data_IF_114354216911
#
_entry.id   IF_114354216911
#
_cell.length_a   1.000
_cell.length_b   1.000
_cell.length_c   1.000
_cell.angle_alpha   90.00
_cell.angle_beta   90.00
_cell.angle_gamma   90.00
#
_symmetry.space_group_name_H-M   'P 1'
#
loop_
_entity.id
_entity.type
_entity.pdbx_description
1 polymer ?
#
# COMPACT_ATOMS: atom_id res chain seq x y z
N UNK A 1 23.60 30.66 -4.32
CA UNK A 1 25.53 30.55 -3.91
C UNK A 1 25.75 30.95 -2.68
N UNK A 2 25.34 31.81 -2.05
CA UNK A 2 25.34 32.52 -0.63
C UNK A 2 25.61 31.44 0.30
N UNK A 3 24.20 31.41 0.80
CA UNK A 3 24.24 30.24 1.82
C UNK A 3 24.60 29.27 1.29
N UNK A 4 24.85 28.53 -0.01
CA UNK A 4 25.81 27.01 -0.15
C UNK A 4 27.16 27.32 0.25
N UNK A 5 27.95 28.95 -0.04
CA UNK A 5 29.21 29.02 0.26
C UNK A 5 29.42 29.15 2.12
N UNK A 6 28.65 30.03 2.85
CA UNK A 6 28.56 29.48 4.63
C UNK A 6 28.35 28.66 4.78
N UNK A 7 27.86 27.26 4.35
CA UNK A 7 27.47 25.93 4.81
C UNK A 7 28.84 25.27 4.31
N UNK A 8 30.01 25.33 3.27
CA UNK A 8 30.35 24.68 2.65
C UNK A 8 31.40 23.73 3.25
N UNK A 9 31.42 23.97 4.37
CA UNK A 9 32.48 23.04 5.45
C UNK A 9 32.11 21.99 5.94
N UNK A 10 30.02 21.97 5.47
CA UNK A 10 29.80 20.53 5.95
C UNK A 10 29.10 20.47 7.16
N UNK A 11 29.32 21.41 8.20
CA UNK A 11 29.13 21.46 9.74
C UNK A 11 27.56 21.54 10.27
N UNK A 12 26.53 21.54 9.33
CA UNK A 12 25.42 21.77 9.01
C UNK A 12 24.96 23.01 9.25
N UNK A 13 25.13 23.96 9.87
CA UNK A 13 24.64 24.87 10.25
C UNK A 13 25.62 26.15 10.42
N UNK A 14 25.45 27.24 9.78
CA UNK A 14 25.85 29.10 9.94
C UNK A 14 25.41 30.19 10.72
N UNK A 15 26.52 30.87 10.92
CA UNK A 15 25.83 32.20 11.53
C UNK A 15 26.66 33.33 11.11
N UNK A 16 26.25 34.10 10.26
CA UNK A 16 26.25 35.26 9.47
C UNK A 16 25.88 36.77 10.38
N UNK A 17 26.90 37.76 10.82
CA UNK A 17 26.79 38.76 11.26
C UNK A 17 26.65 39.64 10.45
N UNK A 18 25.65 40.84 10.71
CA UNK A 18 25.81 42.05 9.90
C UNK A 18 25.36 43.43 10.84
N UNK A 19 26.19 44.28 11.28
CA UNK A 19 27.62 44.54 10.32
C UNK A 19 28.48 43.44 11.61
N UNK A 20 29.23 42.92 10.61
CA UNK A 20 30.80 41.95 11.29
C UNK A 20 31.62 42.97 12.06
N UNK A 21 31.78 44.25 11.90
CA UNK A 21 33.16 45.78 11.94
C UNK A 21 32.01 46.39 12.54
N UNK A 22 32.06 47.93 13.02
CA UNK A 22 32.28 48.98 12.78
C UNK A 22 32.28 49.82 13.68
N UNK A 23 32.22 50.78 13.83
CA UNK A 23 32.05 52.18 14.72
C UNK A 23 31.29 52.60 15.95
N UNK A 24 31.42 52.52 17.21
CA UNK A 24 30.32 52.75 17.78
C UNK A 24 30.48 54.13 19.00
N UNK A 25 29.63 55.13 18.49
CA UNK A 25 30.04 56.54 19.05
C UNK A 25 29.47 56.41 20.28
N UNK A 26 29.97 57.16 21.11
CA UNK A 26 29.82 57.86 22.34
C UNK A 26 27.49 57.84 22.38
N UNK A 27 27.71 57.12 23.12
CA UNK A 27 26.40 56.36 23.77
C UNK A 27 25.29 56.25 22.78
N UNK A 28 25.39 55.61 21.44
CA UNK A 28 25.32 54.75 20.35
C UNK A 28 24.79 53.96 20.80
N UNK A 29 23.53 53.38 20.11
CA UNK A 29 22.76 52.20 19.82
C UNK A 29 23.23 51.37 18.53
N UNK A 30 23.81 50.42 18.13
CA UNK A 30 23.90 49.68 16.97
C UNK A 30 22.90 48.26 17.59
N UNK A 31 22.43 48.25 15.97
CA UNK A 31 21.68 46.88 15.78
C UNK A 31 22.34 45.97 14.90
N UNK A 32 22.72 44.84 15.61
CA UNK A 32 23.82 43.67 14.85
C UNK A 32 22.48 42.37 14.84
N UNK A 33 22.03 42.21 12.94
CA UNK A 33 21.75 41.25 12.51
C UNK A 33 22.19 39.79 12.19
N UNK A 34 21.50 39.18 12.92
CA UNK A 34 22.22 37.46 13.03
C UNK A 34 21.17 36.58 12.14
N UNK A 35 21.96 35.98 10.98
CA UNK A 35 20.97 35.40 9.83
C UNK A 35 21.95 33.62 10.42
N UNK A 36 20.87 32.59 10.22
CA UNK A 36 21.18 31.54 10.79
C UNK A 36 20.57 30.56 9.41
N UNK A 37 21.92 29.99 8.82
CA UNK A 37 21.57 29.25 7.83
C UNK A 37 22.12 27.86 8.37
N UNK A 38 21.49 26.50 7.50
CA UNK A 38 21.39 25.08 7.79
C UNK A 38 21.12 24.28 6.75
N UNK A 39 21.65 22.92 6.50
CA UNK A 39 21.41 22.05 5.79
C UNK A 39 21.61 20.62 6.12
N UNK A 40 21.48 20.33 7.71
CA UNK A 40 21.57 19.42 8.26
C UNK A 40 20.38 19.96 9.81
N UNK A 41 19.88 18.51 10.27
CA UNK A 41 18.95 18.46 11.52
C UNK A 41 19.73 18.29 12.70
N UNK A 42 19.63 18.79 13.98
CA UNK A 42 20.71 18.63 15.02
C UNK A 42 20.39 20.39 15.66
N UNK A 43 21.21 20.25 17.14
CA UNK A 43 21.22 20.58 18.13
C UNK A 43 22.80 21.72 17.73
N UNK A 44 22.81 22.88 17.98
CA UNK A 44 23.93 23.54 17.14
C UNK A 44 24.04 24.59 18.33
N UNK A 45 25.19 24.93 18.87
CA UNK A 45 25.76 25.53 20.26
C UNK A 45 26.96 26.31 19.75
N UNK A 46 27.36 27.80 19.64
CA UNK A 46 28.54 28.58 19.35
C UNK A 46 28.23 29.44 20.49
N UNK A 47 29.27 30.55 20.65
CA UNK A 47 29.73 31.70 21.38
C UNK A 47 29.77 32.91 19.97
N UNK A 48 29.29 33.90 20.07
CA UNK A 48 29.47 35.36 19.45
C UNK A 48 30.53 36.18 20.09
N UNK A 49 31.48 36.20 19.67
CA UNK A 49 32.67 37.21 20.01
C UNK A 49 32.11 38.41 19.77
N UNK A 50 32.10 39.50 20.58
CA UNK A 50 31.67 40.78 20.45
C UNK A 50 32.91 41.48 21.28
N UNK A 51 33.95 41.80 20.49
CA UNK A 51 35.41 43.12 21.28
C UNK A 51 34.89 44.63 20.82
N UNK A 52 35.20 45.12 21.65
CA UNK A 52 34.87 46.87 21.56
C UNK A 52 36.20 47.45 22.14
N UNK A 53 36.98 48.00 21.60
CA UNK A 53 37.86 48.55 21.49
C UNK A 53 38.94 47.89 22.35
N UNK A 54 39.26 47.93 23.56
CA UNK A 54 40.73 47.49 24.51
C UNK A 54 39.91 46.69 25.36
N UNK A 55 38.61 46.66 25.43
CA UNK A 55 38.00 45.57 26.53
C UNK A 55 37.87 44.44 26.16
N UNK A 56 38.16 43.24 27.39
CA UNK A 56 37.60 41.79 27.26
C UNK A 56 36.66 41.75 25.81
N UNK A 57 37.11 40.53 25.11
CA UNK A 57 35.80 39.94 24.34
C UNK A 57 35.08 39.53 25.23
N UNK A 58 33.46 39.94 25.02
CA UNK A 58 32.18 38.95 25.49
C UNK A 58 31.90 38.61 24.73
N UNK A 59 31.42 36.83 25.40
CA UNK A 59 31.36 36.14 24.87
C UNK A 59 29.60 36.25 24.81
N UNK A 60 29.00 35.78 23.71
CA UNK A 60 27.29 35.39 24.01
C UNK A 60 26.93 34.73 23.23
N UNK A 61 26.16 33.87 24.27
CA UNK A 61 25.86 32.47 24.07
C UNK A 61 24.99 32.03 22.73
N UNK A 62 25.34 31.40 21.92
CA UNK A 62 24.37 31.20 20.55
C UNK A 62 23.78 29.91 20.43
N UNK A 63 22.81 29.28 20.26
CA UNK A 63 21.99 28.18 19.80
C UNK A 63 21.15 27.98 19.09
N UNK A 64 20.86 27.38 18.53
CA UNK A 64 19.90 26.66 17.49
C UNK A 64 19.24 25.17 17.57
N UNK A 65 18.32 24.85 17.33
CA UNK A 65 17.86 23.51 16.67
C UNK A 65 16.87 23.47 15.39
N UNK A 66 17.54 22.46 14.54
CA UNK A 66 16.96 22.14 13.33
C UNK A 66 16.32 20.89 13.68
N UNK A 67 15.06 21.27 13.54
CA UNK A 67 14.23 19.83 13.70
C UNK A 67 13.44 19.30 12.32
N UNK A 68 12.97 18.40 12.34
CA UNK A 68 12.49 17.66 10.73
C UNK A 68 13.26 16.49 10.29
N UNK A 69 12.61 16.22 9.15
CA UNK A 69 13.34 14.59 8.07
C UNK A 69 13.64 15.44 7.37
N UNK A 70 15.13 15.51 6.66
CA UNK A 70 16.13 16.29 5.39
C UNK A 70 15.63 15.53 4.47
N UNK A 71 15.57 13.75 4.34
CA UNK A 71 14.97 13.16 3.42
C UNK A 71 13.20 13.51 3.22
N UNK A 72 13.50 14.02 1.65
CA UNK A 72 11.91 13.86 0.78
C UNK A 72 11.78 12.87 -0.51
N UNK A 73 10.42 12.69 -0.49
CA UNK A 73 10.13 12.08 -1.54
C UNK A 73 9.82 12.55 -2.66
N UNK A 74 10.35 11.75 -3.73
CA UNK A 74 9.53 12.17 -5.10
C UNK A 74 9.08 11.14 -5.50
N UNK A 75 7.92 11.04 -6.09
CA UNK A 75 6.93 9.72 -6.44
C UNK A 75 7.37 9.94 -8.21
N UNK A 76 7.67 8.86 -8.99
CA UNK A 76 8.09 8.78 -9.94
C UNK A 76 7.15 7.95 -10.75
N UNK A 77 6.24 9.22 -11.03
CA UNK A 77 4.65 9.22 -12.04
C UNK A 77 4.86 8.58 -13.54
N UNK A 78 4.18 7.76 -14.05
CA UNK A 78 4.67 7.35 -15.94
C UNK A 78 4.33 9.08 -16.84
N UNK A 79 3.66 10.12 -15.92
CA UNK A 79 3.30 11.42 -16.46
C UNK A 79 4.66 12.45 -16.57
N UNK A 80 4.81 13.39 -16.77
CA UNK A 80 5.78 14.44 -16.66
C UNK A 80 5.67 15.35 -15.57
N UNK A 81 4.93 15.12 -14.85
CA UNK A 81 4.55 15.81 -13.32
C UNK A 81 5.23 15.31 -12.34
N UNK A 82 6.57 15.80 -12.20
CA UNK A 82 6.89 15.22 -10.79
C UNK A 82 6.41 16.58 -9.67
N UNK A 83 5.79 15.14 -8.84
CA UNK A 83 5.64 16.32 -7.53
C UNK A 83 6.42 15.97 -6.57
N UNK A 84 6.81 16.79 -5.72
CA UNK A 84 7.86 16.98 -4.76
C UNK A 84 6.86 17.35 -3.85
N UNK A 85 6.71 16.65 -2.70
CA UNK A 85 6.11 16.88 -1.55
C UNK A 85 6.56 16.51 -0.01
N UNK A 86 6.87 16.87 0.91
CA UNK A 86 6.82 16.82 2.35
C UNK A 86 5.94 15.83 2.98
N UNK A 87 4.38 15.54 2.48
CA UNK A 87 3.49 14.99 3.34
C UNK A 87 3.07 14.07 2.22
N UNK A 88 3.35 13.85 1.47
CA UNK A 88 2.31 13.01 0.11
C UNK A 88 1.98 11.47 0.69
N UNK A 89 0.35 11.24 0.59
CA UNK A 89 -0.20 9.90 0.75
C UNK A 89 0.74 8.80 -0.29
N UNK A 90 0.81 8.24 -0.31
CA UNK A 90 1.17 6.92 -1.07
C UNK A 90 0.14 6.32 -1.78
N UNK A 91 -0.86 6.56 -2.49
CA UNK A 91 -2.16 5.84 -2.97
C UNK A 91 -1.79 4.90 -4.09
N UNK A 92 -1.99 3.15 -3.49
CA UNK A 92 -2.26 2.08 -4.05
C UNK A 92 -3.28 1.89 -5.27
N UNK A 93 -4.71 2.66 -4.69
CA UNK A 93 -5.78 3.04 -5.41
C UNK A 93 -6.91 1.88 -4.82
N UNK A 94 -7.84 1.91 -5.69
CA UNK A 94 -8.72 0.40 -5.54
C UNK A 94 -8.50 -0.66 -6.22
N UNK A 95 -8.33 -2.04 -5.60
CA UNK A 95 -7.94 -2.96 -5.59
C UNK A 95 -8.97 -4.57 -5.95
N UNK A 96 -8.60 -4.96 -6.42
CA UNK A 96 -9.81 -6.38 -6.47
C UNK A 96 -9.17 -7.07 -5.35
N UNK A 97 -10.02 -8.05 -4.45
CA UNK A 97 -9.51 -9.13 -3.66
C UNK A 97 -9.02 -9.93 -4.37
N UNK A 98 -7.74 -10.13 -3.40
CA UNK A 98 -6.94 -11.46 -4.16
C UNK A 98 -5.70 -11.10 -4.86
N UNK A 99 -6.44 -9.93 -5.42
CA UNK A 99 -5.28 -9.15 -6.80
C UNK A 99 -3.43 -9.38 -6.38
N UNK A 100 -3.01 -9.64 -7.59
CA UNK A 100 -1.44 -9.82 -7.25
C UNK A 100 -0.81 -8.46 -6.54
N UNK A 101 0.38 -8.75 -6.08
CA UNK A 101 0.94 -7.41 -5.70
C UNK A 101 1.38 -6.64 -6.43
N UNK A 102 1.31 -5.01 -5.95
CA UNK A 102 1.38 -3.95 -6.75
C UNK A 102 2.58 -3.28 -6.31
N UNK A 103 3.22 -3.12 -7.05
CA UNK A 103 4.93 -2.65 -6.63
C UNK A 103 4.95 -0.99 -7.06
N UNK A 104 5.33 0.16 -6.24
CA UNK A 104 5.46 1.51 -6.44
C UNK A 104 6.70 1.57 -6.50
N UNK A 105 7.98 2.59 -7.14
CA UNK A 105 8.80 2.75 -7.09
C UNK A 105 9.20 4.30 -6.32
N UNK A 106 9.63 4.51 -5.12
CA UNK A 106 9.66 6.02 -4.60
C UNK A 106 11.28 6.17 -4.63
N UNK A 107 11.38 7.28 -4.97
CA UNK A 107 12.89 7.87 -4.91
C UNK A 107 13.13 8.82 -3.57
N UNK A 108 14.06 8.92 -2.77
CA UNK A 108 14.65 9.38 -1.90
C UNK A 108 15.35 9.93 -2.10
N UNK A 109 15.30 11.48 -1.71
CA UNK A 109 16.39 12.27 -1.88
C UNK A 109 17.06 13.05 -0.61
N UNK A 110 18.07 13.27 -0.86
CA UNK A 110 18.89 13.41 0.22
C UNK A 110 19.63 14.99 0.16
N UNK A 111 19.11 15.74 0.24
CA UNK A 111 19.42 17.21 0.12
C UNK A 111 20.91 18.08 0.78
N UNK A 112 21.22 17.01 1.82
CA UNK A 112 22.31 17.39 3.19
C UNK A 112 23.56 16.58 2.75
N UNK A 113 24.65 17.25 2.96
CA UNK A 113 26.32 16.31 2.58
C UNK A 113 26.50 15.70 2.64
N UNK A 114 25.69 14.85 4.18
CA UNK A 114 26.45 13.75 4.67
C UNK A 114 25.39 12.15 4.32
N UNK A 115 26.02 10.84 3.67
CA UNK A 115 24.94 9.88 3.76
C UNK A 115 24.32 9.54 4.56
N UNK A 116 23.12 9.43 4.92
CA UNK A 116 22.03 9.37 5.58
C UNK A 116 21.33 7.66 5.56
N UNK A 117 21.83 7.06 6.25
CA UNK A 117 21.10 5.65 6.75
C UNK A 117 19.65 5.43 7.05
N UNK A 118 18.66 5.00 6.04
CA UNK A 118 17.41 4.83 6.20
C UNK A 118 16.98 3.30 7.01
N UNK A 119 16.12 3.07 8.47
CA UNK A 119 16.15 1.79 8.46
C UNK A 119 14.00 2.62 8.39
N UNK A 120 13.62 1.17 7.18
CA UNK A 120 12.41 1.30 7.20
C UNK A 120 11.47 0.19 7.46
N UNK A 121 10.48 0.68 8.85
CA UNK A 121 9.11 0.13 9.12
C UNK A 121 7.77 0.36 8.52
N UNK A 122 7.14 -0.11 8.74
CA UNK A 122 5.74 -0.66 8.31
C UNK A 122 4.65 -0.69 9.54
N UNK A 123 3.71 0.33 9.79
CA UNK A 123 3.02 -0.12 11.04
C UNK A 123 1.32 0.15 10.20
N UNK A 124 0.76 -0.82 10.23
CA UNK A 124 -0.66 -0.98 9.66
C UNK A 124 -1.69 -0.12 10.65
N UNK A 125 -2.40 0.70 10.29
CA UNK A 125 -3.37 1.69 11.30
C UNK A 125 -4.83 0.72 10.94
N UNK A 126 -5.25 0.26 12.29
CA UNK A 126 -6.08 -0.62 12.11
C UNK A 126 -7.48 0.14 12.77
N UNK A 127 -8.28 -0.26 12.68
CA UNK A 127 -9.84 0.31 12.76
C UNK A 127 -10.11 0.90 14.53
N UNK A 128 -9.71 0.11 14.78
CA UNK A 128 -10.41 -0.38 16.28
C UNK A 128 -9.13 0.02 16.99
N UNK A 129 -7.96 0.13 16.91
CA UNK A 129 -6.52 0.57 17.36
C UNK A 129 -6.92 1.82 18.80
N UNK A 130 -7.13 1.61 19.82
CA UNK A 130 -7.34 2.61 20.64
C UNK A 130 -5.95 2.98 21.70
N UNK A 131 -4.82 2.31 21.02
CA UNK A 131 -3.73 2.16 21.64
C UNK A 131 -2.92 3.86 21.40
N UNK A 132 -2.55 4.65 22.22
CA UNK A 132 -1.82 5.89 22.40
C UNK A 132 -0.62 5.80 22.09
N UNK A 133 0.11 5.04 22.76
CA UNK A 133 1.44 5.15 23.37
C UNK A 133 2.14 3.30 23.26
N UNK A 134 3.45 3.44 22.80
CA UNK A 134 3.97 1.95 22.79
C UNK A 134 5.43 2.67 23.80
N UNK A 135 5.48 1.55 24.74
CA UNK A 135 6.70 1.21 25.73
C UNK A 135 7.94 0.40 24.79
N UNK A 136 8.66 0.31 24.39
CA UNK A 136 9.65 -0.19 23.51
C UNK A 136 10.89 -0.35 24.59
N UNK A 137 11.12 -1.55 24.95
CA UNK A 137 12.57 -2.06 25.76
C UNK A 137 13.33 -2.49 24.49
N UNK A 138 14.88 -2.09 24.53
CA UNK A 138 15.59 -1.91 23.17
C UNK A 138 16.91 -2.54 23.86
N UNK A 139 17.24 -3.48 23.79
CA UNK A 139 19.12 -4.29 23.69
C UNK A 139 20.05 -3.49 23.16
N UNK A 140 20.86 -3.03 23.50
CA UNK A 140 21.89 -2.16 22.37
C UNK A 140 21.52 -1.31 21.37
N UNK A 141 22.13 -1.47 20.05
CA UNK A 141 21.74 -0.20 19.23
C UNK A 141 20.43 -0.86 18.93
N UNK A 142 18.89 0.20 18.25
CA UNK A 142 17.86 -0.24 18.17
C UNK A 142 17.90 -0.03 16.72
N UNK A 143 18.91 -0.08 15.71
CA UNK A 143 19.69 0.06 14.37
C UNK A 143 20.93 -0.26 13.88
N UNK A 144 21.36 -1.55 14.57
CA UNK A 144 22.72 -1.58 13.60
C UNK A 144 22.39 -1.66 11.91
N UNK A 145 23.83 -1.70 11.36
CA UNK A 145 23.86 -1.48 10.24
C UNK A 145 23.91 -3.57 9.62
N UNK A 146 23.11 -3.59 8.58
CA UNK A 146 23.02 -4.92 8.03
C UNK A 146 24.39 -5.15 7.28
N UNK A 147 25.18 -5.98 7.73
CA UNK A 147 26.34 -6.08 6.83
C UNK A 147 25.88 -6.24 5.18
N UNK A 148 26.56 -5.75 4.09
CA UNK A 148 26.29 -6.16 2.70
C UNK A 148 27.23 -7.58 2.19
N UNK A 149 27.71 -8.12 3.41
CA UNK A 149 28.77 -9.42 2.78
C UNK A 149 28.03 -10.78 3.16
N UNK A 150 27.01 -11.38 2.09
CA UNK A 150 26.41 -12.62 2.36
C UNK A 150 27.08 -13.88 3.26
N UNK A 151 26.26 -14.17 4.42
CA UNK A 151 26.14 -15.24 5.10
C UNK A 151 27.32 -15.27 6.39
N UNK A 152 26.56 -15.81 7.27
CA UNK A 152 27.21 -16.55 8.82
C UNK A 152 27.74 -15.65 9.69
N UNK A 153 27.27 -16.55 10.85
CA UNK A 153 26.18 -17.64 11.50
C UNK A 153 26.22 -17.32 12.96
N UNK A 154 25.07 -17.85 13.44
CA UNK A 154 24.20 -19.01 14.53
C UNK A 154 24.15 -17.55 15.52
N UNK A 155 22.97 -17.03 15.76
CA UNK A 155 21.97 -17.02 16.63
C UNK A 155 21.11 -17.46 16.33
N UNK A 156 20.95 -19.18 15.94
CA UNK A 156 20.29 -19.82 16.09
C UNK A 156 19.17 -20.10 17.27
N UNK A 157 17.89 -19.49 16.70
CA UNK A 157 16.17 -19.39 17.73
C UNK A 157 15.31 -18.62 16.80
N UNK A 158 14.49 -19.67 16.13
CA UNK A 158 13.38 -19.31 15.61
C UNK A 158 12.62 -18.62 16.48
N UNK A 159 11.95 -17.61 15.96
CA UNK A 159 10.69 -17.30 15.79
C UNK A 159 10.69 -15.74 15.99
N UNK A 160 10.05 -15.15 15.05
CA UNK A 160 8.78 -14.48 15.57
C UNK A 160 8.81 -13.62 17.36
N UNK A 161 8.81 -12.59 17.06
CA UNK A 161 9.21 -11.88 18.36
C UNK A 161 10.62 -11.48 19.00
N UNK A 162 10.80 -10.31 18.85
CA UNK A 162 11.58 -9.34 19.36
C UNK A 162 11.00 -8.45 19.41
N UNK A 163 9.66 -8.08 19.65
CA UNK A 163 9.01 -6.97 20.57
C UNK A 163 8.36 -7.66 21.42
N UNK A 164 8.66 -7.75 22.70
CA UNK A 164 8.53 -8.03 23.58
C UNK A 164 7.24 -6.73 24.39
N UNK A 165 6.08 -7.00 23.55
CA UNK A 165 4.72 -6.44 24.23
C UNK A 165 4.61 -7.08 25.16
N UNK A 166 5.28 -6.73 26.68
CA UNK A 166 3.79 -7.10 27.46
C UNK A 166 2.74 -6.24 27.88
N UNK A 167 1.74 -6.98 27.53
CA UNK A 167 0.31 -6.92 27.68
C UNK A 167 0.15 -7.01 29.50
N UNK A 168 0.09 -6.26 29.92
CA UNK A 168 -0.47 -6.00 31.20
C UNK A 168 -1.95 -6.04 31.48
N UNK A 169 -2.53 -7.08 30.92
CA UNK A 169 -4.09 -7.36 32.06
C UNK A 169 -3.92 -6.51 33.46
N UNK A 170 -4.89 -5.93 33.31
CA UNK A 170 -5.22 -5.24 34.41
C UNK A 170 -6.07 -6.15 35.80
N UNK A 171 -6.28 -7.07 35.64
CA UNK A 171 -7.25 -7.74 36.66
C UNK A 171 -6.12 -8.86 37.10
N UNK A 172 -5.10 -8.84 37.37
CA UNK A 172 -3.91 -9.97 38.41
C UNK A 172 -2.80 -9.27 38.48
N UNK A 173 -3.23 -9.02 40.11
CA UNK A 173 -1.83 -8.94 40.92
C UNK A 173 -1.95 -10.30 41.41
N UNK A 174 -0.50 -10.96 41.38
CA UNK A 174 -0.39 -11.26 42.02
C UNK A 174 1.20 -10.71 42.60
N UNK A 175 1.12 -10.65 43.87
CA UNK A 175 1.83 -9.97 44.96
C UNK A 175 3.72 -10.97 44.45
N UNK A 176 4.47 -10.42 43.28
CA UNK A 176 5.90 -11.16 43.34
C UNK A 176 6.74 -10.27 44.25
N UNK A 177 7.13 -10.31 45.22
CA UNK A 177 8.27 -10.15 45.80
C UNK A 177 9.54 -9.98 45.63
N UNK A 178 10.54 -8.82 44.88
CA UNK A 178 11.54 -8.54 45.06
C UNK A 178 11.89 -8.28 45.93
N UNK A 179 12.23 -8.41 47.15
CA UNK A 179 13.24 -7.67 47.89
C UNK A 179 14.98 -7.89 47.03
N UNK A 180 15.29 -6.36 46.70
CA UNK A 180 16.68 -5.74 47.34
C UNK A 180 16.71 -4.30 46.72
N UNK A 181 17.29 -3.86 47.97
CA UNK A 181 16.96 -2.25 47.77
C UNK A 181 18.21 -1.36 46.50
N UNK A 182 17.03 -0.61 45.74
CA UNK A 182 18.07 -0.12 44.70
C UNK A 182 17.58 1.37 45.60
N UNK A 183 18.45 2.04 46.10
CA UNK A 183 18.63 3.69 46.51
C UNK A 183 18.23 4.09 45.71
N UNK A 184 17.12 5.08 45.11
CA UNK A 184 17.19 6.42 44.34
C UNK A 184 17.98 7.17 44.99
N UNK A 185 19.16 7.35 43.72
CA UNK A 185 20.18 8.84 44.14
C UNK A 185 19.08 9.28 42.77
N UNK A 186 18.04 10.88 43.32
CA UNK A 186 18.16 11.37 42.00
C UNK A 186 19.07 12.57 42.10
N UNK A 187 20.07 12.10 41.22
CA UNK A 187 21.19 13.10 41.11
C UNK A 187 20.79 14.25 39.48
N UNK A 188 20.35 15.57 39.59
CA UNK A 188 20.48 16.41 38.94
C UNK A 188 22.42 16.22 38.39
N UNK A 189 22.36 15.86 36.75
CA UNK A 189 22.84 15.71 36.30
C UNK A 189 23.80 16.70 35.93
N UNK A 190 24.94 17.33 36.74
CA UNK A 190 25.48 18.25 36.09
C UNK A 190 26.99 17.40 35.58
N UNK A 191 27.25 18.29 34.12
CA UNK A 191 27.93 18.40 33.09
C UNK A 191 29.37 17.34 33.77
N UNK A 192 29.39 16.39 33.85
CA UNK A 192 31.11 15.87 33.81
C UNK A 192 31.44 14.55 32.96
N UNK A 193 32.49 14.36 32.16
CA UNK A 193 32.92 13.06 31.20
C UNK A 193 31.94 12.11 30.76
N UNK A 194 31.45 11.87 29.66
CA UNK A 194 30.96 10.62 28.60
C UNK A 194 32.17 9.86 28.71
N UNK A 195 31.95 8.58 29.56
CA UNK A 195 32.48 7.43 29.31
C UNK A 195 31.47 6.78 28.32
N UNK A 196 32.15 5.82 27.63
CA UNK A 196 31.18 4.92 26.61
C UNK A 196 30.83 4.16 27.69
N UNK A 197 29.37 3.83 28.21
CA UNK A 197 28.78 3.13 28.93
C UNK A 197 28.26 2.56 27.45
N UNK A 198 28.37 1.28 26.80
CA UNK A 198 27.38 0.72 26.20
C UNK A 198 26.16 0.57 26.97
N UNK A 199 24.98 1.61 26.39
CA UNK A 199 23.49 1.11 27.07
C UNK A 199 23.46 -0.33 26.50
N UNK A 200 23.52 -0.76 27.79
CA UNK A 200 22.89 -2.77 27.32
C UNK A 200 21.31 -2.23 27.39
N UNK A 201 20.90 -1.65 27.94
CA UNK A 201 18.96 -1.57 27.60
C UNK A 201 18.56 -0.05 27.54
N UNK A 202 17.24 0.30 27.06
CA UNK A 202 17.14 1.45 26.67
C UNK A 202 15.53 1.32 26.46
N UNK A 203 14.78 2.06 27.37
CA UNK A 203 13.48 2.12 27.50
C UNK A 203 12.62 3.56 26.69
N UNK A 204 12.25 3.40 25.76
CA UNK A 204 11.76 4.59 25.02
C UNK A 204 10.04 4.37 25.48
N UNK A 205 9.78 5.58 25.74
CA UNK A 205 8.26 5.67 25.41
C UNK A 205 7.98 7.05 23.87
N UNK A 206 6.92 6.39 23.31
CA UNK A 206 6.78 7.20 22.00
C UNK A 206 5.05 6.77 21.80
N UNK A 207 4.61 7.77 20.72
CA UNK A 207 3.41 7.68 20.30
C UNK A 207 3.25 6.52 19.72
N UNK A 208 1.75 5.90 19.88
CA UNK A 208 1.93 4.55 18.96
C UNK A 208 1.30 5.34 17.40
N UNK A 209 2.28 4.37 16.42
CA UNK A 209 2.28 4.47 15.12
C UNK A 209 1.29 3.69 14.35
N UNK A 210 0.88 2.58 14.96
CA UNK A 210 0.33 1.35 14.76
C UNK A 210 0.89 0.19 14.54
N UNK A 211 0.04 -0.95 13.91
CA UNK A 211 0.73 -2.61 14.45
C UNK A 211 1.80 -2.52 13.27
N UNK A 212 2.91 -2.93 13.86
CA UNK A 212 4.04 -4.02 13.10
C UNK A 212 3.87 -4.72 12.03
N UNK A 213 4.06 -4.59 10.54
CA UNK A 213 3.55 -5.65 9.95
C UNK A 213 4.16 -5.43 8.47
N UNK A 214 4.80 -6.64 7.56
CA UNK A 214 5.12 -7.27 6.30
C UNK A 214 3.82 -7.14 5.49
N UNK A 215 2.38 -7.26 5.71
CA UNK A 215 1.17 -7.63 5.03
C UNK A 215 0.19 -6.38 5.45
N UNK A 216 -0.44 -5.90 4.77
CA UNK A 216 -0.62 -5.97 2.98
C UNK A 216 0.40 -4.66 2.37
N UNK A 217 1.27 -4.57 3.26
CA UNK A 217 2.24 -3.47 2.54
C UNK A 217 3.45 -4.11 3.13
N UNK A 218 4.90 -4.01 2.41
CA UNK A 218 6.33 -4.21 2.42
C UNK A 218 6.93 -3.08 1.64
N UNK A 219 8.13 -3.11 2.12
CA UNK A 219 9.31 -2.70 1.58
C UNK A 219 10.87 -3.38 1.53
N UNK A 220 10.93 -2.67 0.33
CA UNK A 220 12.30 -3.52 -0.40
C UNK A 220 13.15 -2.38 -0.60
N UNK A 221 14.50 -2.07 -0.21
CA UNK A 221 14.88 -3.28 0.97
C UNK A 221 14.48 -2.30 2.03
N UNK A 222 14.57 -3.12 3.44
CA UNK A 222 14.07 -2.32 5.26
C UNK A 222 15.57 -1.89 5.34
N UNK A 223 16.36 -1.67 4.93
CA UNK A 223 17.65 -0.59 5.11
C UNK A 223 18.46 0.09 4.10
N UNK A 224 18.35 1.03 3.68
CA UNK A 224 19.24 2.08 2.76
C UNK A 224 19.98 3.21 2.96
N UNK A 225 21.04 3.41 2.24
CA UNK A 225 21.91 4.38 2.19
C UNK A 225 21.53 5.61 1.12
N UNK A 226 20.73 6.93 1.74
CA UNK A 226 20.60 7.65 0.59
C UNK A 226 21.88 8.76 0.89
N UNK A 227 22.67 8.82 -0.34
CA UNK A 227 23.79 9.43 -0.36
C UNK A 227 23.43 11.00 -0.14
N UNK A 228 24.62 11.72 0.03
CA UNK A 228 24.42 13.14 0.55
C UNK A 228 24.00 13.68 -1.06
N UNK A 229 23.79 14.75 -1.16
CA UNK A 229 23.34 15.15 -2.22
C UNK A 229 23.05 14.60 -3.26
N UNK A 230 22.45 13.19 -3.03
CA UNK A 230 22.22 12.09 -3.89
C UNK A 230 20.64 11.77 -3.81
N UNK A 231 20.17 10.73 -4.38
CA UNK A 231 18.79 10.20 -4.28
C UNK A 231 19.30 8.54 -4.20
N UNK A 232 18.47 8.13 -3.68
CA UNK A 232 17.98 6.29 -3.94
C UNK A 232 16.65 5.77 -3.80
N UNK A 233 16.60 4.68 -4.70
CA UNK A 233 15.14 4.48 -4.97
C UNK A 233 14.80 3.12 -3.89
N UNK A 234 13.61 3.40 -3.37
CA UNK A 234 13.02 2.23 -2.65
C UNK A 234 11.58 1.33 -3.13
N UNK A 235 11.80 0.57 -2.94
CA UNK A 235 10.16 -0.18 -3.67
C UNK A 235 9.23 -0.68 -2.30
N UNK A 236 7.85 -0.16 -2.67
CA UNK A 236 7.20 -0.16 -1.78
C UNK A 236 5.61 -1.11 -2.58
N UNK A 237 5.45 -2.02 -1.94
CA UNK A 237 4.53 -3.46 -2.06
C UNK A 237 3.37 -3.13 -1.51
N UNK A 238 2.08 -3.05 -2.30
CA UNK A 238 0.64 -3.30 -1.42
C UNK A 238 -0.20 -4.56 -2.05
N UNK A 239 0.13 -5.64 -1.16
CA UNK A 239 -0.81 -7.04 -1.68
C UNK A 239 -2.49 -7.23 -0.82
N UNK A 240 -2.99 -6.85 -1.95
CA UNK A 240 -4.59 -6.75 -1.73
C UNK A 240 -5.40 -7.93 -1.18
N UNK A 241 -5.67 -7.63 0.41
CA UNK A 241 -6.34 -8.81 1.18
C UNK A 241 -7.25 -9.93 0.39
N UNK A 242 -7.63 -10.94 0.97
CA UNK A 242 -8.66 -11.55 0.18
C UNK A 242 -9.76 -11.29 1.06
N UNK A 243 -10.59 -10.77 0.55
CA UNK A 243 -12.06 -10.11 1.94
C UNK A 243 -13.10 -11.46 1.78
N UNK A 244 -13.49 -11.38 3.40
CA UNK A 244 -14.66 -12.12 3.40
C UNK A 244 -15.94 -11.93 2.51
N UNK A 245 -16.96 -12.38 2.63
CA UNK A 245 -18.01 -12.61 1.85
C UNK A 245 -18.72 -11.17 2.53
N UNK A 246 -18.86 -10.91 3.78
CA UNK A 246 -19.53 -10.34 4.60
C UNK A 246 -19.08 -8.64 4.16
N UNK A 247 -17.57 -8.38 3.71
CA UNK A 247 -17.21 -6.96 3.68
C UNK A 247 -17.63 -6.76 2.16
N UNK A 248 -17.86 -5.86 2.01
CA UNK A 248 -18.22 -5.06 0.82
C UNK A 248 -16.86 -4.67 0.11
N UNK A 249 -15.62 -3.40 1.20
CA UNK A 249 -14.90 -2.92 1.26
C UNK A 249 -14.26 -3.06 2.68
N UNK A 250 -13.05 -2.86 1.77
CA UNK A 250 -11.91 -2.64 3.34
C UNK A 250 -10.86 -1.29 3.20
N UNK A 251 -10.88 -0.84 4.14
CA UNK A 251 -9.90 0.36 3.36
C UNK A 251 -8.66 -0.49 4.06
N UNK A 252 -7.69 -0.20 3.56
CA UNK A 252 -6.09 -0.46 4.16
C UNK A 252 -5.55 0.51 4.26
N UNK A 253 -4.98 1.41 5.34
CA UNK A 253 -4.08 2.41 6.05
C UNK A 253 -3.22 1.60 6.81
N UNK A 254 -1.57 2.30 5.93
CA UNK A 254 -0.52 2.10 6.93
C UNK A 254 0.48 3.55 6.94
N UNK A 255 1.31 3.72 7.75
CA UNK A 255 2.76 4.50 7.72
C UNK A 255 3.79 3.56 7.31
N UNK A 256 4.30 4.10 6.71
CA UNK A 256 6.04 3.81 6.69
C UNK A 256 7.18 4.92 7.34
N UNK A 257 7.44 4.66 8.28
CA UNK A 257 8.50 5.12 9.06
C UNK A 257 10.16 4.88 8.37
N UNK A 258 10.46 5.82 8.18
CA UNK A 258 12.15 5.44 7.98
C UNK A 258 13.17 6.51 9.19
N UNK A 259 13.82 5.40 9.76
CA UNK A 259 14.36 6.08 10.81
C UNK A 259 15.97 6.82 10.73
N UNK A 260 16.74 7.75 11.36
CA UNK A 260 17.79 8.30 10.35
C UNK A 260 19.07 7.94 11.11
N UNK A 261 19.83 7.35 10.46
CA UNK A 261 21.07 7.00 10.96
C UNK A 261 22.33 7.83 10.38
N UNK A 262 23.39 7.87 10.96
CA UNK A 262 24.24 9.05 9.89
C UNK A 262 25.48 7.81 10.61
N UNK A 263 25.86 6.74 9.71
CA UNK A 263 27.04 6.36 9.86
C UNK A 263 28.67 7.01 10.32
N UNK A 264 29.01 7.72 9.53
CA UNK A 264 30.07 8.59 9.65
C UNK A 264 29.83 9.54 11.46
N UNK A 265 31.21 8.81 11.84
CA UNK A 265 31.56 9.76 13.42
C UNK A 265 31.57 11.54 13.27
N UNK A 266 32.22 11.58 11.85
CA UNK A 266 32.20 13.22 11.92
C UNK A 266 31.06 13.65 11.67
N UNK A 267 30.25 13.14 10.49
CA UNK A 267 28.74 13.74 10.89
C UNK A 267 27.97 13.97 11.82
N UNK A 268 27.87 13.06 12.83
CA UNK A 268 27.51 12.74 14.14
C UNK A 268 27.50 14.23 14.99
N UNK A 269 28.83 14.64 14.78
CA UNK A 269 29.32 15.15 15.94
C UNK A 269 30.41 16.23 15.78
N UNK A 270 30.16 17.61 16.07
CA UNK A 270 31.28 18.18 16.30
C UNK A 270 31.61 19.06 17.63
N UNK A 271 32.18 18.16 18.22
CA UNK A 271 32.67 18.49 20.18
C UNK A 271 32.77 19.83 20.54
N UNK A 272 31.84 20.17 21.36
CA UNK A 272 31.09 20.70 22.40
C UNK A 272 30.28 21.76 21.37
N UNK A 273 30.11 21.32 20.19
CA UNK A 273 29.13 22.48 19.11
C UNK A 273 28.02 22.06 18.30
N UNK A 274 28.13 20.73 17.82
CA UNK A 274 27.14 20.19 17.55
C UNK A 274 26.77 19.18 17.71
N UNK A 275 25.15 18.46 17.90
CA UNK A 275 24.82 17.30 18.47
C UNK A 275 24.13 16.86 17.52
N UNK A 276 23.66 15.81 16.92
CA UNK A 276 22.51 15.30 16.05
C UNK A 276 22.26 13.94 16.37
N UNK A 277 20.47 14.21 16.85
CA UNK A 277 20.46 12.96 17.29
C UNK A 277 19.94 11.47 15.93
N UNK A 278 19.99 10.74 16.48
CA UNK A 278 19.68 9.09 15.65
C UNK A 278 18.84 8.18 15.99
N UNK A 279 18.16 7.79 15.16
CA UNK A 279 17.44 6.74 15.06
C UNK A 279 16.08 7.23 15.29
N UNK A 280 15.44 6.96 17.09
CA UNK A 280 14.40 7.59 17.63
C UNK A 280 14.57 8.79 17.86
N UNK A 281 15.79 9.63 18.24
CA UNK A 281 16.22 10.88 18.80
C UNK A 281 15.79 11.64 17.66
N UNK A 282 16.01 11.32 16.39
CA UNK A 282 15.11 11.90 15.03
C UNK A 282 14.33 11.88 14.41
N UNK A 283 13.64 13.07 14.11
CA UNK A 283 11.78 12.89 13.54
C UNK A 283 12.24 11.99 12.32
N UNK A 284 11.37 10.32 12.15
CA UNK A 284 12.00 9.83 11.07
C UNK A 284 11.11 10.27 9.70
N UNK A 285 11.52 10.16 8.42
CA UNK A 285 10.71 9.93 7.08
C UNK A 285 9.63 9.53 7.75
N UNK A 286 8.37 10.14 7.17
CA UNK A 286 6.75 9.94 7.23
C UNK A 286 5.89 9.35 6.12
N UNK A 287 5.86 8.52 5.58
CA UNK A 287 5.36 8.20 4.71
C UNK A 287 3.72 7.69 4.71
N UNK A 288 2.71 8.16 4.41
CA UNK A 288 1.73 7.69 4.59
C UNK A 288 0.72 6.51 3.26
N UNK A 289 0.23 5.53 3.28
CA UNK A 289 -0.03 4.59 2.67
C UNK A 289 -1.40 4.49 2.71
N UNK A 290 -2.11 4.59 1.31
CA UNK A 290 -3.66 4.06 1.23
C UNK A 290 -4.01 3.28 0.33
N UNK A 291 -4.81 2.50 0.38
CA UNK A 291 -5.27 1.30 -0.10
C UNK A 291 -7.01 0.85 0.13
N UNK A 292 -7.13 0.64 -1.33
CA UNK A 292 -8.79 -0.16 -1.07
C UNK A 292 -9.28 -1.23 -1.72
N UNK A 293 -9.73 -2.44 -0.84
CA UNK A 293 -9.79 -3.26 -2.04
C UNK A 293 -11.21 -3.77 -1.31
N UNK A 294 -11.96 -4.07 -2.95
CA UNK A 294 -13.11 -4.45 -2.92
C UNK A 294 -13.13 -6.07 -3.44
N UNK A 295 -14.45 -6.47 -3.30
CA UNK A 295 -14.79 -7.76 -4.29
C UNK A 295 -15.53 -7.07 -5.62
N UNK A 296 -14.64 -8.46 -7.13
CA UNK A 296 -14.83 -7.89 -8.22
C UNK A 296 -16.23 -8.36 -8.19
N UNK A 297 -17.48 -7.15 -8.63
CA UNK A 297 -18.83 -7.31 -8.83
C UNK A 297 -19.20 -7.05 -10.13
N UNK A 298 -19.71 -7.62 -10.88
CA UNK A 298 -20.75 -7.23 -12.27
C UNK A 298 -22.38 -7.37 -11.72
N UNK A 299 -22.80 -6.25 -12.01
CA UNK A 299 -24.82 -5.86 -12.11
C UNK A 299 -24.93 -6.20 -13.41
N UNK A 300 -26.12 -7.13 -13.02
CA UNK A 300 -26.81 -7.64 -14.33
C UNK A 300 -28.21 -7.15 -14.38
N UNK A 301 -28.46 -6.57 -14.97
CA UNK A 301 -29.38 -5.86 -16.06
C UNK A 301 -29.85 -7.05 -16.87
N UNK A 302 -31.24 -7.17 -16.53
CA UNK A 302 -31.91 -7.85 -18.05
C UNK A 302 -33.09 -7.20 -18.67
N UNK A 303 -33.73 -7.32 -20.20
CA UNK A 303 -34.55 -6.92 -20.85
C UNK A 303 -35.86 -7.03 -20.13
N UNK A 304 -36.04 -7.93 -19.28
CA UNK A 304 -37.60 -8.33 -18.85
C UNK A 304 -37.79 -8.52 -17.55
N UNK A 305 -38.45 -8.16 -16.54
CA UNK A 305 -38.68 -8.14 -14.85
C UNK A 305 -38.90 -9.91 -14.84
N UNK A 306 -39.21 -10.64 -15.84
CA UNK A 306 -39.04 -11.92 -15.15
C UNK A 306 -38.26 -12.78 -15.15
N UNK A 307 -36.93 -12.07 -15.52
CA UNK A 307 -35.51 -12.75 -15.51
C UNK A 307 -35.07 -13.56 -16.88
N UNK A 308 -34.38 -14.10 -17.36
CA UNK A 308 -33.70 -15.13 -18.32
C UNK A 308 -34.57 -16.36 -17.96
N UNK A 309 -35.61 -16.02 -18.65
CA UNK A 309 -36.62 -17.27 -19.19
C UNK A 309 -37.15 -17.47 -21.09
N UNK A 310 -36.77 -18.43 -21.33
CA UNK A 310 -36.95 -18.80 -22.16
C UNK A 310 -38.29 -19.84 -23.00
N UNK A 311 -39.25 -19.23 -23.18
CA UNK A 311 -40.06 -20.04 -23.55
C UNK A 311 -40.19 -20.50 -25.48
N UNK A 312 -39.80 -21.96 -25.52
CA UNK A 312 -40.11 -22.66 -27.14
C UNK A 312 -40.87 -23.73 -27.06
N UNK A 313 -41.77 -23.69 -28.11
CA UNK A 313 -42.78 -24.92 -28.47
C UNK A 313 -42.12 -25.65 -29.38
N UNK A 314 -42.57 -26.72 -29.70
CA UNK A 314 -42.06 -28.03 -30.93
C UNK A 314 -42.13 -27.60 -31.96
N UNK A 315 -43.37 -26.46 -32.90
CA UNK A 315 -43.90 -26.20 -33.44
C UNK A 315 -42.84 -25.12 -34.20
N UNK A 316 -42.19 -24.75 -33.75
CA UNK A 316 -40.84 -23.54 -34.06
C UNK A 316 -40.05 -24.38 -34.36
N UNK A 317 -39.85 -25.23 -34.64
CA UNK A 317 -39.50 -26.30 -36.20
C UNK A 317 -39.42 -26.31 -36.83
N UNK A 318 -41.03 -25.55 -37.17
CA UNK A 318 -41.85 -25.46 -38.63
C UNK A 318 -41.21 -24.67 -39.72
N UNK A 319 -40.81 -24.58 -40.74
CA UNK A 319 -40.50 -23.57 -41.49
C UNK A 319 -42.07 -22.65 -41.50
N UNK A 320 -41.86 -21.45 -41.29
CA UNK A 320 -43.18 -20.33 -42.50
C UNK A 320 -42.95 -20.77 -43.23
N UNK A 321 -42.21 -21.36 -44.25
CA UNK A 321 -43.01 -21.62 -45.61
C UNK A 321 -42.49 -23.57 -46.14
N UNK A 322 -44.13 -24.23 -46.23
CA UNK A 322 -44.05 -25.53 -46.27
C UNK A 322 -42.95 -26.16 -47.04
N UNK A 323 -42.31 -25.52 -47.70
CA UNK A 323 -41.30 -25.96 -48.98
C UNK A 323 -40.52 -26.43 -48.56
N UNK A 324 -39.59 -26.19 -46.92
CA UNK A 324 -38.44 -25.79 -46.46
C UNK A 324 -38.74 -26.98 -45.34
N UNK A 325 -39.31 -27.83 -45.14
CA UNK A 325 -39.54 -29.29 -44.58
C UNK A 325 -39.38 -28.39 -42.87
N UNK A 326 -39.06 -29.32 -42.06
CA UNK A 326 -38.31 -29.42 -40.43
C UNK A 326 -37.21 -28.92 -40.39
N UNK A 327 -37.53 -27.30 -39.48
CA UNK A 327 -35.92 -26.67 -39.25
C UNK A 327 -35.03 -27.97 -37.94
N UNK A 328 -34.07 -27.73 -38.53
CA UNK A 328 -32.83 -28.40 -37.34
C UNK A 328 -33.03 -27.68 -36.31
N UNK A 329 -32.66 -26.47 -36.27
CA UNK A 329 -32.81 -25.81 -35.25
C UNK A 329 -33.81 -24.38 -34.93
N UNK A 330 -34.50 -24.06 -33.43
CA UNK A 330 -35.35 -22.66 -33.53
C UNK A 330 -34.44 -22.16 -32.52
N UNK A 331 -34.07 -20.97 -32.58
CA UNK A 331 -33.11 -20.25 -31.51
C UNK A 331 -33.97 -19.10 -31.09
N UNK A 332 -34.28 -18.84 -29.82
CA UNK A 332 -35.13 -17.60 -28.86
C UNK A 332 -33.51 -17.39 -28.07
N UNK A 333 -33.28 -15.97 -28.83
CA UNK A 333 -32.06 -15.07 -27.89
C UNK A 333 -32.92 -13.75 -27.13
N UNK A 334 -32.15 -13.87 -25.85
CA UNK A 334 -32.61 -12.80 -24.94
C UNK A 334 -31.53 -12.09 -24.59
N UNK A 335 -31.40 -10.65 -24.70
CA UNK A 335 -29.72 -10.44 -23.90
C UNK A 335 -30.34 -9.94 -22.22
N UNK A 336 -28.75 -9.59 -21.65
CA UNK A 336 -28.60 -9.23 -20.62
C UNK A 336 -27.47 -8.16 -20.35
N UNK A 337 -27.27 -7.31 -19.87
CA UNK A 337 -26.09 -6.33 -19.85
C UNK A 337 -25.64 -6.34 -18.53
N UNK A 338 -24.13 -6.74 -18.64
CA UNK A 338 -23.49 -6.69 -17.52
C UNK A 338 -22.61 -5.17 -17.61
N UNK A 339 -22.49 -4.66 -15.76
CA UNK A 339 -22.27 -3.53 -15.30
C UNK A 339 -21.34 -3.46 -14.43
N UNK A 340 -20.39 -2.54 -15.10
CA UNK A 340 -18.79 -2.60 -13.73
C UNK A 340 -19.26 -1.16 -12.82
N UNK A 341 -20.01 -1.31 -12.12
CA UNK A 341 -19.94 -0.23 -11.52
C UNK A 341 -18.94 0.25 -10.15
N UNK A 342 -17.60 -1.03 -10.09
CA UNK A 342 -16.36 -0.76 -9.52
C UNK A 342 -15.95 0.66 -10.09
N UNK A 343 -14.76 0.83 -9.61
CA UNK A 343 -13.50 1.76 -9.71
C UNK A 343 -12.71 1.51 -10.45
N UNK A 344 -12.72 0.13 -10.38
CA UNK A 344 -11.42 -0.72 -11.20
C UNK A 344 -11.95 -1.42 -12.56
N UNK A 345 -10.86 -1.93 -13.47
CA UNK A 345 -11.13 -2.30 -14.64
C UNK A 345 -11.28 -4.21 -14.15
N UNK A 346 -12.22 -5.01 -14.37
CA UNK A 346 -12.80 -5.96 -14.17
C UNK A 346 -12.35 -6.69 -15.23
N UNK A 347 -11.60 -7.96 -14.73
CA UNK A 347 -10.86 -9.29 -16.08
C UNK A 347 -11.84 -10.03 -15.71
N UNK A 348 -12.62 -10.98 -15.97
CA UNK A 348 -13.49 -11.94 -16.12
C UNK A 348 -13.73 -12.87 -17.32
N UNK A 349 -14.29 -14.53 -17.26
CA UNK A 349 -14.57 -15.31 -18.17
C UNK A 349 -16.14 -15.80 -17.94
N UNK A 350 -16.68 -16.31 -18.82
CA UNK A 350 -18.26 -16.09 -18.93
C UNK A 350 -18.29 -17.53 -19.40
N UNK A 351 -18.90 -18.81 -18.64
CA UNK A 351 -19.02 -19.72 -18.88
C UNK A 351 -20.67 -20.70 -18.40
N UNK A 352 -20.82 -21.30 -19.30
CA UNK A 352 -22.09 -22.32 -18.72
C UNK A 352 -21.83 -23.21 -17.80
N UNK A 353 -22.17 -23.61 -16.55
CA UNK A 353 -22.08 -24.83 -15.55
C UNK A 353 -21.79 -25.96 -16.08
N UNK A 354 -22.40 -25.71 -17.41
CA UNK A 354 -22.55 -27.28 -17.97
C UNK A 354 -22.30 -27.17 -19.74
N UNK A 355 -21.38 -27.93 -20.63
CA UNK A 355 -21.17 -27.97 -21.88
C UNK A 355 -22.57 -28.11 -22.73
N UNK A 356 -22.97 -27.24 -23.07
CA UNK A 356 -23.87 -26.44 -24.07
C UNK A 356 -24.37 -27.97 -24.59
N UNK A 357 -25.59 -28.27 -25.22
CA UNK A 357 -27.24 -27.66 -24.98
C UNK A 357 -27.74 -28.26 -24.13
N UNK A 358 -29.12 -27.13 -24.16
CA UNK A 358 -29.94 -26.31 -25.25
C UNK A 358 -29.14 -25.02 -24.67
N UNK A 359 -28.54 -24.40 -23.82
CA UNK A 359 -28.18 -22.93 -24.31
C UNK A 359 -26.53 -22.45 -24.52
N UNK A 360 -26.74 -21.56 -25.36
CA UNK A 360 -25.26 -20.68 -25.72
C UNK A 360 -25.20 -19.65 -25.28
N UNK A 361 -23.75 -18.70 -25.40
CA UNK A 361 -24.63 -17.19 -25.04
C UNK A 361 -23.24 -16.65 -26.59
N UNK A 362 -23.59 -15.43 -26.69
CA UNK A 362 -22.73 -14.68 -27.45
C UNK A 362 -22.44 -12.94 -27.07
N UNK A 363 -21.30 -12.75 -27.17
CA UNK A 363 -21.00 -11.59 -26.57
C UNK A 363 -21.07 -10.56 -27.68
N UNK A 364 -21.39 -9.24 -27.67
CA UNK A 364 -21.30 -8.16 -28.71
C UNK A 364 -19.96 -7.78 -28.20
N UNK A 365 -19.02 -6.88 -28.36
CA UNK A 365 -18.44 -6.26 -28.08
C UNK A 365 -18.10 -5.03 -29.17
N UNK A 366 -17.95 -4.09 -28.81
CA UNK A 366 -18.39 -2.63 -29.40
C UNK A 366 -16.96 -2.59 -29.88
N UNK A 367 -15.52 -2.75 -29.41
CA UNK A 367 -14.69 -2.43 -29.49
C UNK A 367 -13.81 -3.48 -30.77
N UNK A 368 -14.21 -4.61 -30.94
CA UNK A 368 -13.64 -5.58 -32.30
C UNK A 368 -14.25 -5.42 -33.21
N UNK A 369 -15.15 -4.46 -33.44
CA UNK A 369 -16.32 -4.87 -35.17
C UNK A 369 -14.67 -4.12 -36.29
N UNK A 370 -13.71 -3.79 -35.43
CA UNK A 370 -12.99 -3.04 -36.74
C UNK A 370 -11.13 -2.88 -36.62
N UNK A 371 -11.14 -4.49 -36.57
CA UNK A 371 -9.07 -5.31 -36.75
C UNK A 371 -9.62 -5.88 -37.89
N UNK A 372 -8.90 -6.29 -38.86
CA UNK A 372 -8.31 -6.85 -39.52
C UNK A 372 -7.77 -7.91 -39.64
N UNK A 373 -7.73 -9.22 -40.42
CA UNK A 373 -7.17 -9.94 -40.19
C UNK A 373 -5.58 -10.16 -39.86
N UNK A 374 -4.78 -11.16 -38.62
CA UNK A 374 -3.97 -11.73 -38.83
C UNK A 374 -2.81 -11.66 -37.71
N UNK A 375 -3.15 -13.06 -36.96
CA UNK A 375 -1.82 -13.75 -35.95
C UNK A 375 -2.57 -14.72 -35.28
N UNK A 376 -2.81 -15.62 -36.47
CA UNK A 376 -3.38 -17.21 -35.66
C UNK A 376 -2.61 -17.47 -34.91
N UNK A 377 -1.29 -17.58 -33.93
CA UNK A 377 -1.00 -18.67 -33.07
C UNK A 377 -0.54 -18.76 -31.39
N UNK A 378 -0.81 -17.63 -30.96
CA UNK A 378 -0.43 -17.54 -29.32
C UNK A 378 -1.43 -16.67 -28.98
N UNK A 379 -2.91 -16.89 -29.31
CA UNK A 379 -3.88 -16.26 -28.92
C UNK A 379 -4.64 -17.46 -27.69
N UNK A 380 -4.51 -18.66 -27.99
CA UNK A 380 -5.66 -19.42 -27.90
C UNK A 380 -6.23 -19.46 -25.84
N UNK A 381 -4.94 -19.25 -25.38
CA UNK A 381 -5.37 -19.05 -23.33
C UNK A 381 -6.03 -17.63 -23.15
N UNK A 382 -5.70 -16.44 -23.96
CA UNK A 382 -5.99 -15.17 -23.59
C UNK A 382 -7.40 -14.71 -24.07
N UNK A 383 -7.70 -15.64 -25.11
CA UNK A 383 -8.95 -15.14 -25.93
C UNK A 383 -10.27 -15.17 -25.36
N UNK A 384 -10.39 -16.33 -23.96
CA UNK A 384 -11.19 -16.25 -23.19
C UNK A 384 -11.19 -15.06 -21.95
N UNK A 385 -10.64 -14.17 -22.12
CA UNK A 385 -10.92 -13.09 -20.68
C UNK A 385 -11.27 -12.12 -21.57
N UNK A 386 -12.22 -11.82 -20.87
CA UNK A 386 -12.63 -10.56 -21.22
C UNK A 386 -12.29 -9.14 -20.26
N UNK A 387 -12.80 -7.56 -20.10
CA UNK A 387 -12.35 -6.57 -19.48
C UNK A 387 -13.46 -5.77 -19.37
N UNK A 388 -13.69 -5.50 -18.60
CA UNK A 388 -14.73 -4.58 -18.40
C UNK A 388 -14.74 -3.14 -17.45
N UNK A 389 -14.29 -2.26 -18.39
CA UNK A 389 -13.74 -0.73 -17.75
C UNK A 389 -14.59 -0.14 -17.07
N UNK A 390 -14.21 0.82 -15.80
CA UNK A 390 -15.26 1.34 -15.01
C UNK A 390 -16.29 2.16 -15.23
N UNK A 391 -17.91 1.70 -15.05
CA UNK A 391 -18.70 2.44 -15.56
C UNK A 391 -18.96 2.07 -17.15
N UNK A 392 -18.52 1.38 -17.58
CA UNK A 392 -18.69 0.76 -18.44
C UNK A 392 -19.81 -0.74 -18.70
N UNK A 393 -20.40 -0.84 -19.79
CA UNK A 393 -21.35 -2.14 -20.10
C UNK A 393 -20.84 -2.89 -20.92
N UNK A 394 -21.61 -4.12 -21.24
CA UNK A 394 -21.28 -5.14 -21.76
C UNK A 394 -22.21 -5.93 -22.33
N UNK A 395 -23.10 -6.67 -23.79
CA UNK A 395 -24.30 -6.82 -23.85
C UNK A 395 -23.88 -8.28 -23.92
N UNK A 396 -23.93 -9.14 -23.46
CA UNK A 396 -24.42 -10.78 -23.36
C UNK A 396 -25.69 -11.51 -24.05
N UNK A 397 -25.36 -11.98 -25.26
CA UNK A 397 -26.73 -12.21 -25.86
C UNK A 397 -26.71 -14.12 -25.41
N UNK A 398 -27.67 -14.42 -24.79
CA UNK A 398 -28.13 -15.85 -24.36
C UNK A 398 -29.24 -16.32 -24.95
N UNK A 399 -28.82 -17.59 -25.86
CA UNK A 399 -29.78 -18.11 -26.79
C UNK A 399 -30.03 -19.59 -26.64
N UNK A 400 -31.69 -20.12 -26.14
CA UNK A 400 -31.89 -21.02 -26.28
C UNK A 400 -32.43 -21.70 -27.70
N UNK A 401 -31.44 -22.94 -27.86
CA UNK A 401 -31.74 -23.59 -29.12
C UNK A 401 -32.76 -25.10 -29.23
N UNK A 402 -33.79 -24.57 -29.71
CA UNK A 402 -34.91 -25.39 -29.56
C UNK A 402 -34.53 -26.87 -30.93
N UNK A 403 -34.13 -27.89 -30.53
CA UNK A 403 -33.91 -29.05 -31.44
C UNK A 403 -34.28 -30.43 -31.64
N UNK A 404 -34.62 -30.90 -32.48
CA UNK A 404 -35.66 -32.21 -32.54
C UNK A 404 -34.91 -33.66 -32.05
N UNK A 405 -33.81 -33.26 -31.12
CA UNK A 405 -33.25 -34.18 -30.33
C UNK A 405 -33.73 -34.00 -28.73
N UNK A 406 -33.69 -32.74 -28.40
CA UNK A 406 -34.99 -32.28 -27.27
C UNK A 406 -36.06 -32.58 -27.39
N UNK A 407 -36.62 -32.80 -28.24
CA UNK A 407 -38.31 -33.59 -28.18
C UNK A 407 -38.21 -35.11 -27.78
N UNK A 408 -37.12 -35.60 -27.93
CA UNK A 408 -37.09 -37.17 -27.41
C UNK A 408 -36.74 -37.13 -25.87
N UNK A 409 -36.39 -36.85 -25.53
CA UNK A 409 -36.10 -36.40 -23.80
C UNK A 409 -37.18 -36.68 -23.21
N UNK A 410 -38.81 -36.27 -23.88
CA UNK A 410 -39.84 -36.06 -23.04
C UNK A 410 -40.19 -38.03 -22.31
N UNK A 411 -39.48 -38.71 -23.10
CA UNK A 411 -39.78 -40.07 -23.45
C UNK A 411 -38.46 -40.95 -22.50
N UNK A 412 -37.53 -40.09 -22.01
CA UNK A 412 -36.38 -41.07 -22.01
C UNK A 412 -36.48 -40.80 -20.08
N UNK A 413 -35.84 -42.24 -19.58
CA UNK A 413 -35.96 -42.22 -17.61
C UNK A 413 -35.18 -40.47 -17.72
N UNK A 414 -35.28 -40.97 -16.02
CA UNK A 414 -34.73 -39.40 -15.21
C UNK A 414 -32.83 -40.00 -15.28
N UNK A 415 -33.20 -40.98 -15.69
CA UNK A 415 -31.69 -41.27 -15.10
C UNK A 415 -30.56 -41.27 -16.62
N UNK A 416 -30.99 -41.00 -17.87
CA UNK A 416 -31.24 -40.63 -18.91
C UNK A 416 -30.60 -38.84 -19.25
N UNK A 417 -31.84 -38.17 -18.43
CA UNK A 417 -31.93 -36.74 -19.08
C UNK A 417 -30.54 -35.96 -19.11
N UNK A 418 -30.13 -34.79 -19.64
CA UNK A 418 -29.28 -33.74 -19.54
C UNK A 418 -29.64 -33.64 -17.73
N UNK A 419 -28.32 -32.98 -17.45
CA UNK A 419 -28.08 -32.07 -16.24
C UNK A 419 -28.41 -30.97 -16.16
N UNK A 420 -29.78 -30.60 -14.88
CA UNK A 420 -30.73 -30.03 -15.16
C UNK A 420 -31.68 -29.79 -15.62
N UNK A 421 -32.13 -30.78 -16.52
CA UNK A 421 -33.26 -30.82 -17.29
C UNK A 421 -34.37 -31.75 -16.48
N UNK A 422 -36.13 -31.61 -16.64
CA UNK A 422 -36.71 -32.41 -15.55
C UNK A 422 -38.13 -31.82 -16.61
N UNK A 423 -38.63 -33.08 -16.24
CA UNK A 423 -39.70 -33.54 -16.87
C UNK A 423 -40.65 -33.07 -16.18
N UNK A 424 -41.99 -32.49 -16.51
CA UNK A 424 -42.76 -32.15 -15.78
C UNK A 424 -44.40 -32.46 -16.40
N UNK A 425 -45.02 -33.19 -15.78
CA UNK A 425 -46.19 -33.11 -15.85
C UNK A 425 -47.51 -32.32 -15.70
N UNK A 426 -48.31 -31.51 -16.33
CA UNK A 426 -49.31 -30.68 -15.71
C UNK A 426 -50.66 -31.72 -15.57
N UNK A 427 -51.92 -31.11 -15.02
CA UNK A 427 -53.06 -32.10 -14.23
C UNK A 427 -53.72 -32.19 -15.68
N UNK A 428 -53.69 -31.39 -16.99
CA UNK A 428 -54.16 -31.74 -18.28
C UNK A 428 -53.55 -32.66 -18.97
N UNK A 429 -52.41 -33.60 -18.49
CA UNK A 429 -52.23 -34.34 -19.25
C UNK A 429 -50.55 -34.31 -19.97
N UNK A 430 -50.63 -32.93 -20.51
CA UNK A 430 -49.41 -32.35 -20.78
C UNK A 430 -48.13 -32.25 -20.55
N UNK A 431 -46.79 -32.43 -21.16
CA UNK A 431 -45.70 -32.74 -20.47
C UNK A 431 -44.70 -31.34 -21.09
N UNK A 432 -43.99 -31.17 -20.05
CA UNK A 432 -42.67 -29.66 -20.49
C UNK A 432 -41.47 -30.24 -20.24
N UNK A 433 -40.53 -29.75 -20.71
CA UNK A 433 -39.15 -29.58 -20.38
C UNK A 433 -38.51 -28.42 -19.69
N UNK A 434 -38.25 -28.31 -18.45
CA UNK A 434 -37.72 -27.63 -17.95
C UNK A 434 -35.75 -27.52 -18.01
N UNK A 435 -35.55 -26.77 -18.79
CA UNK A 435 -33.93 -27.20 -18.40
C UNK A 435 -33.59 -25.60 -17.31
N UNK A 436 -32.58 -26.16 -16.27
CA UNK A 436 -32.16 -24.88 -15.40
C UNK A 436 -30.91 -24.63 -15.93
N UNK A 437 -30.18 -23.76 -16.15
CA UNK A 437 -28.46 -23.03 -16.24
C UNK A 437 -27.97 -22.19 -16.01
N UNK A 438 -26.83 -22.43 -15.30
CA UNK A 438 -26.21 -21.05 -14.68
C UNK A 438 -24.83 -20.18 -15.56
N UNK A 439 -25.15 -19.39 -15.67
CA UNK A 439 -24.09 -18.16 -16.39
C UNK A 439 -23.33 -17.77 -15.34
N UNK A 440 -22.16 -18.39 -15.15
CA UNK A 440 -21.15 -18.63 -13.86
C UNK A 440 -19.79 -16.85 -14.74
N UNK A 441 -19.78 -16.19 -13.92
CA UNK A 441 -18.78 -15.26 -14.02
C UNK A 441 -17.67 -15.36 -13.48
N UNK A 442 -16.50 -16.10 -13.43
CA UNK A 442 -15.56 -16.01 -12.66
C UNK A 442 -14.50 -14.86 -13.20
N UNK A 443 -14.12 -14.30 -12.38
CA UNK A 443 -13.08 -13.18 -12.12
C UNK A 443 -11.40 -13.87 -11.57
N UNK A 444 -10.65 -12.59 -12.00
CA UNK A 444 -9.51 -13.07 -12.23
C UNK A 444 -8.48 -13.55 -10.92
N UNK A 445 -9.46 -13.35 -10.15
CA UNK A 445 -9.44 -13.85 -8.63
C UNK A 445 -9.47 -15.16 -8.36
N UNK A 446 -10.04 -16.00 -9.10
CA UNK A 446 -11.32 -16.86 -9.10
C UNK A 446 -12.31 -17.54 -8.34
N UNK A 447 -12.93 -16.01 -8.00
CA UNK A 447 -13.99 -15.42 -7.56
C UNK A 447 -14.83 -15.86 -8.11
N UNK A 448 -16.13 -16.67 -8.16
CA UNK A 448 -17.51 -17.09 -9.01
C UNK A 448 -18.43 -16.05 -9.09
N UNK A 449 -19.30 -15.30 -9.56
CA UNK A 449 -20.65 -15.10 -9.60
C UNK A 449 -21.61 -15.62 -10.34
N UNK A 450 -22.59 -16.19 -9.98
CA UNK A 450 -23.73 -16.93 -10.75
C UNK A 450 -25.38 -16.09 -11.12
#
# INVERSE_FOLDING_TARGET
EFAAALLSQGKGAAFYIQPSAGTLEAFQQLTIEIAAYNNMWGEYQDNLVCKVGDLQPKLIPMQMTVKGCPIFLQLISPWPFTWTRRNAALRFGTRVSGESPVLRRVQLNNPTPFDIRLDLEIYNQEPDDEKLVDLLVLFGDPFPPVDMVGNGAASSGSTSESEVVLRLDPAAIPSCTFSKEFRSSFRRATLSQESTREKKICVLIRPHEGVPADSPYCTAPRQIVVPGGGSSDVYISFTPLVLPDTEAELGCGAVLLGFMSLDDKLARMVPNKVRRGHGYEAPPLRVYMEAVVRHPWLEVEMDHDRGMVFYSVASDLLAARPFYGVLTDAVITQSLKLMNCTKVPLYFRLFLSTPSTPFSFSITDPEKSTKSSHSKKREREQQLQHVLYPQKNMLVKVSFHTTLELLRYQHLPETQLLPGCQVLQLENGERKLKFNQNLVIEHSNYTTQV
#
